data_IF_101060168712
#
_entry.id   IF_101060168712
#
_cell.length_a   1.000
_cell.length_b   1.000
_cell.length_c   1.000
_cell.angle_alpha   90.00
_cell.angle_beta   90.00
_cell.angle_gamma   90.00
#
_symmetry.space_group_name_H-M   'P 1'
#
loop_
_entity.id
_entity.type
_entity.pdbx_description
1 polymer ?
#
# COMPACT_ATOMS: atom_id res chain seq x y z
N UNK A 1 1.37 -29.65 6.97
CA UNK A 1 2.72 -30.02 6.80
C UNK A 1 3.26 -30.47 5.81
N UNK A 2 2.42 -31.14 4.23
CA UNK A 2 3.28 -31.61 3.14
C UNK A 2 3.99 -30.36 2.98
N UNK A 3 3.34 -29.21 2.71
CA UNK A 3 4.05 -28.28 2.07
C UNK A 3 5.09 -27.65 2.54
N UNK A 4 5.22 -27.55 3.64
CA UNK A 4 6.41 -27.30 4.38
C UNK A 4 7.15 -28.42 3.85
N UNK A 5 7.34 -29.75 4.41
CA UNK A 5 8.81 -30.60 3.63
C UNK A 5 8.83 -30.41 2.37
N UNK A 6 7.84 -29.82 1.18
CA UNK A 6 8.36 -29.53 -0.04
C UNK A 6 9.03 -28.46 -0.18
N UNK A 7 8.94 -27.40 0.79
CA UNK A 7 9.54 -26.16 0.75
C UNK A 7 8.42 -25.22 -0.16
N UNK A 8 7.46 -25.42 -0.30
CA UNK A 8 5.98 -24.69 -0.58
C UNK A 8 5.91 -23.78 0.95
N UNK A 9 6.78 -22.47 0.92
CA UNK A 9 6.35 -21.99 1.89
C UNK A 9 6.88 -20.27 1.35
N UNK A 10 6.49 -19.00 2.39
CA UNK A 10 7.32 -17.87 1.96
C UNK A 10 8.61 -18.14 2.42
N UNK A 11 9.04 -18.91 3.05
CA UNK A 11 10.59 -18.11 3.82
C UNK A 11 11.29 -19.35 2.78
N UNK A 12 10.87 -20.22 2.19
CA UNK A 12 11.62 -21.12 1.25
C UNK A 12 12.10 -19.96 -0.38
N UNK A 13 11.08 -19.27 -0.61
CA UNK A 13 10.82 -17.94 -1.42
C UNK A 13 11.89 -16.63 -1.08
N UNK A 14 12.24 -16.38 0.46
CA UNK A 14 13.15 -15.73 0.80
C UNK A 14 14.62 -16.50 0.59
N UNK A 15 14.52 -17.28 0.28
CA UNK A 15 15.72 -18.48 0.29
C UNK A 15 16.11 -18.35 -0.89
N UNK A 16 15.11 -18.35 -1.43
CA UNK A 16 15.62 -18.32 -3.24
C UNK A 16 16.00 -17.61 -3.88
N UNK A 17 15.21 -15.80 -3.05
CA UNK A 17 16.08 -14.70 -3.83
C UNK A 17 17.44 -13.98 -3.22
N UNK A 18 17.77 -14.93 -2.23
CA UNK A 18 18.66 -14.46 -1.53
C UNK A 18 19.97 -14.19 -2.92
N UNK A 19 20.36 -15.28 -3.32
CA UNK A 19 21.69 -15.11 -4.58
C UNK A 19 21.94 -14.05 -5.26
N UNK A 20 20.10 -14.02 -6.24
CA UNK A 20 20.04 -12.90 -6.70
C UNK A 20 20.06 -11.52 -6.19
N UNK A 21 19.43 -11.22 -5.04
CA UNK A 21 19.51 -10.28 -4.50
C UNK A 21 20.85 -9.83 -3.97
N UNK A 22 21.78 -10.64 -3.93
CA UNK A 22 23.22 -10.88 -3.51
C UNK A 22 24.04 -9.87 -5.10
N UNK A 23 23.55 -10.31 -6.40
CA UNK A 23 24.34 -10.05 -7.32
C UNK A 23 23.59 -8.44 -7.26
N UNK A 24 22.07 -8.41 -7.34
CA UNK A 24 21.95 -6.80 -7.41
C UNK A 24 21.60 -5.65 -6.17
N UNK A 25 22.65 -6.47 -5.54
CA UNK A 25 22.75 -5.90 -3.85
C UNK A 25 23.00 -4.01 -3.59
N UNK A 26 23.74 -3.75 -4.82
CA UNK A 26 23.33 -2.11 -5.22
C UNK A 26 22.37 -1.60 -5.46
N UNK A 27 21.42 -2.06 -5.53
CA UNK A 27 20.40 -1.54 -6.32
C UNK A 27 19.04 -1.60 -5.69
N UNK A 28 18.93 -3.24 -4.78
CA UNK A 28 18.07 -3.49 -4.12
C UNK A 28 18.90 -4.14 -2.94
N UNK A 29 17.90 -4.33 -1.78
CA UNK A 29 18.32 -4.11 -0.68
C UNK A 29 17.71 -5.50 -0.21
N UNK A 30 18.19 -6.06 1.16
CA UNK A 30 17.38 -7.26 1.42
C UNK A 30 16.14 -7.75 2.03
N UNK A 31 15.60 -6.51 2.59
CA UNK A 31 14.18 -6.46 3.02
C UNK A 31 13.30 -6.38 1.67
N UNK A 32 13.58 -5.38 0.90
CA UNK A 32 12.81 -4.95 -0.57
C UNK A 32 13.14 -6.13 -1.09
N UNK A 33 13.83 -6.45 -1.29
CA UNK A 33 13.97 -8.70 -1.95
C UNK A 33 12.85 -9.46 -1.52
N UNK A 34 12.87 -9.36 -0.04
CA UNK A 34 11.98 -10.56 0.58
C UNK A 34 10.59 -9.94 0.67
N UNK A 35 10.59 -9.26 0.10
CA UNK A 35 9.02 -8.22 -0.23
C UNK A 35 8.43 -8.52 -1.58
N UNK A 36 9.57 -8.61 -2.33
CA UNK A 36 9.26 -9.20 -3.96
C UNK A 36 9.06 -10.39 -4.04
N UNK A 37 9.70 -11.36 -3.02
CA UNK A 37 9.69 -12.86 -3.08
C UNK A 37 8.03 -13.16 -2.22
N UNK A 38 7.56 -12.38 -0.91
CA UNK A 38 6.39 -12.47 -0.62
C UNK A 38 5.26 -12.40 -1.33
N UNK A 39 5.18 -11.22 -2.41
CA UNK A 39 4.61 -10.74 -3.65
C UNK A 39 4.26 -12.11 -4.39
N UNK A 40 5.20 -12.59 -4.96
CA UNK A 40 5.50 -14.09 -5.49
C UNK A 40 4.80 -14.88 -5.02
N UNK A 41 5.32 -15.20 -3.74
CA UNK A 41 4.89 -16.35 -3.17
C UNK A 41 3.02 -16.33 -2.97
N UNK A 42 2.75 -15.04 -2.50
CA UNK A 42 1.15 -14.52 -2.51
C UNK A 42 0.67 -14.89 -3.60
N UNK A 43 0.93 -14.53 -4.67
CA UNK A 43 0.44 -14.79 -6.13
C UNK A 43 0.61 -17.03 -6.69
N UNK A 44 1.42 -17.37 -6.29
CA UNK A 44 1.50 -18.90 -6.15
C UNK A 44 0.61 -19.38 -5.31
N UNK A 45 0.58 -19.01 -3.47
CA UNK A 45 -0.21 -19.39 -2.27
C UNK A 45 -1.78 -19.43 -3.46
N UNK A 46 -2.53 -18.18 -3.61
CA UNK A 46 -3.45 -18.62 -4.58
C UNK A 46 -3.75 -19.58 -5.34
N UNK A 47 -2.58 -19.53 -6.29
CA UNK A 47 -3.22 -20.69 -7.30
C UNK A 47 -3.02 -22.23 -6.49
N UNK A 48 -2.35 -21.98 -5.25
CA UNK A 48 -2.36 -23.48 -4.93
C UNK A 48 -3.43 -23.81 -4.20
N UNK A 49 -4.07 -22.95 -3.09
CA UNK A 49 -5.46 -22.81 -2.60
C UNK A 49 -6.67 -23.09 -3.40
N UNK A 50 -6.48 -22.46 -4.92
CA UNK A 50 -7.89 -22.87 -5.60
C UNK A 50 -8.52 -21.00 -5.66
N UNK A 51 -7.97 -19.81 -5.14
CA UNK A 51 -8.57 -19.36 -5.08
C UNK A 51 -7.78 -18.09 -6.25
N UNK A 52 -7.11 -18.91 -7.35
CA UNK A 52 -6.83 -18.27 -8.57
C UNK A 52 -6.67 -19.00 -9.32
N UNK A 53 -7.19 -18.58 -10.99
CA UNK A 53 -6.97 -19.98 -12.17
C UNK A 53 -5.44 -19.90 -12.77
N UNK A 54 -5.16 -19.04 -12.53
CA UNK A 54 -3.42 -18.76 -13.41
C UNK A 54 -2.58 -17.60 -12.49
N UNK A 55 -1.35 -17.76 -12.50
CA UNK A 55 -0.49 -16.69 -11.98
C UNK A 55 0.28 -15.91 -13.26
N UNK A 56 0.27 -14.55 -12.97
CA UNK A 56 0.43 -13.66 -14.59
C UNK A 56 2.06 -12.96 -14.05
N UNK A 57 3.16 -13.11 -14.55
CA UNK A 57 4.27 -12.71 -14.71
C UNK A 57 4.50 -11.16 -14.66
N UNK A 58 5.31 -10.23 -13.91
CA UNK A 58 5.56 -9.07 -14.20
C UNK A 58 6.20 -8.75 -15.69
N UNK A 59 5.99 -8.22 -16.61
CA UNK A 59 7.61 -8.05 -17.59
C UNK A 59 7.80 -7.03 -16.84
N UNK A 60 9.36 -6.43 -18.18
CA UNK A 60 10.17 -6.01 -18.23
C UNK A 60 9.32 -4.28 -18.29
N UNK A 61 9.67 -3.44 -17.33
CA UNK A 61 9.02 -2.15 -16.73
C UNK A 61 7.57 -2.46 -16.28
N UNK A 62 7.05 -3.26 -16.20
CA UNK A 62 5.68 -3.50 -15.50
C UNK A 62 5.21 -3.33 -13.68
N UNK A 63 6.55 -3.36 -13.49
CA UNK A 63 7.03 -2.97 -11.86
C UNK A 63 6.74 -1.71 -11.40
N UNK A 64 4.99 -1.31 -10.74
CA UNK A 64 5.12 0.09 -10.49
C UNK A 64 5.55 0.31 -9.00
N UNK A 65 5.68 -0.60 -8.10
CA UNK A 65 5.89 -0.31 -6.16
C UNK A 65 7.00 -1.45 -6.38
N UNK A 66 7.71 -0.90 -5.26
CA UNK A 66 8.87 -1.47 -4.29
C UNK A 66 8.43 -1.15 -2.90
N UNK A 67 8.60 -1.88 -2.01
CA UNK A 67 7.99 -1.84 -0.88
C UNK A 67 9.11 -2.57 0.36
N UNK A 68 9.35 -1.77 0.98
CA UNK A 68 10.19 -1.66 2.34
C UNK A 68 9.35 -2.50 3.19
N UNK A 69 10.14 -3.42 4.84
CA UNK A 69 9.77 -4.24 5.43
C UNK A 69 9.19 -3.22 6.98
N UNK A 70 10.21 -2.37 7.15
CA UNK A 70 10.28 -1.27 8.06
C UNK A 70 10.40 0.22 7.90
N UNK A 71 10.40 0.80 8.45
CA UNK A 71 10.80 2.38 8.40
C UNK A 71 12.19 2.41 9.18
N UNK A 72 12.93 1.29 9.92
CA UNK A 72 14.48 1.22 10.06
C UNK A 72 15.83 1.37 9.21
N UNK A 73 15.14 0.02 8.19
CA UNK A 73 15.72 0.09 6.91
C UNK A 73 15.50 -0.06 5.47
N UNK A 74 16.34 -0.12 4.56
CA UNK A 74 16.03 -0.38 3.38
C UNK A 74 15.35 0.70 2.59
N UNK A 75 13.86 1.21 2.43
CA UNK A 75 13.52 2.18 1.78
C UNK A 75 12.61 2.63 3.04
N UNK A 76 12.96 3.49 3.61
CA UNK A 76 12.66 4.38 4.85
C UNK A 76 12.15 5.85 4.51
N UNK A 77 11.92 6.74 5.45
CA UNK A 77 11.38 8.00 5.06
C UNK A 77 12.09 8.67 6.40
N UNK A 78 13.02 9.60 6.48
CA UNK A 78 13.22 10.31 7.45
C UNK A 78 13.53 12.37 6.83
N UNK A 79 13.29 13.14 7.59
CA UNK A 79 13.59 14.14 7.57
C UNK A 79 13.33 14.32 6.13
N UNK A 80 11.91 14.69 5.71
CA UNK A 80 11.46 14.80 4.39
C UNK A 80 12.09 14.37 3.23
N UNK A 81 13.15 13.04 3.47
CA UNK A 81 14.22 12.16 2.62
C UNK A 81 13.40 10.95 2.70
N UNK A 82 13.14 10.16 1.77
CA UNK A 82 13.30 9.08 1.19
C UNK A 82 14.78 8.71 1.23
N UNK A 83 15.10 7.86 1.69
CA UNK A 83 16.50 7.10 2.10
C UNK A 83 16.40 5.76 1.67
N UNK A 84 17.61 5.21 0.72
CA UNK A 84 17.11 3.94 -0.11
C UNK A 84 18.77 3.93 -0.85
N UNK A 85 19.76 2.82 0.24
CA UNK A 85 20.78 2.20 -0.36
C UNK A 85 21.64 2.95 -0.60
N UNK A 86 22.00 4.46 -0.26
CA UNK A 86 22.84 5.25 -0.34
C UNK A 86 22.03 6.32 -1.04
N UNK A 87 21.05 6.22 -1.98
CA UNK A 87 19.85 6.75 -2.10
C UNK A 87 19.18 8.32 -0.92
N UNK A 88 19.49 9.64 -1.18
CA UNK A 88 18.58 10.30 -0.41
C UNK A 88 17.69 11.27 -1.20
N UNK A 89 16.78 11.55 -1.59
CA UNK A 89 16.30 12.23 -2.35
C UNK A 89 14.69 12.95 -1.65
N UNK A 90 15.07 14.26 -1.95
CA UNK A 90 13.98 14.70 -1.37
C UNK A 90 12.31 14.90 -1.19
N UNK A 91 11.28 14.57 -0.42
CA UNK A 91 9.78 13.77 -0.94
C UNK A 91 9.39 15.76 -0.90
N UNK A 92 8.69 15.84 -1.83
CA UNK A 92 8.38 16.94 -1.91
C UNK A 92 6.49 16.54 -1.11
N UNK A 93 6.08 17.73 -0.06
CA UNK A 93 5.07 17.59 0.90
C UNK A 93 4.12 19.27 0.89
N UNK A 94 3.27 19.32 0.04
CA UNK A 94 2.94 20.25 0.17
C UNK A 94 2.64 21.60 1.47
N UNK A 95 2.98 22.32 1.33
CA UNK A 95 2.92 23.26 3.09
C UNK A 95 1.56 23.42 3.87
N UNK A 96 1.05 23.29 2.74
CA UNK A 96 -0.85 23.55 2.59
C UNK A 96 -1.82 22.29 3.12
N UNK A 97 -0.80 21.31 3.52
CA UNK A 97 -1.65 20.01 3.12
C UNK A 97 -2.01 19.32 4.86
N UNK A 98 -2.89 20.14 5.70
CA UNK A 98 -2.82 19.83 6.92
C UNK A 98 -2.75 18.17 6.82
N UNK A 99 -4.25 17.70 6.26
CA UNK A 99 -4.37 16.41 6.42
C UNK A 99 -2.72 15.29 6.40
N UNK A 100 -1.92 15.87 5.58
CA UNK A 100 -0.52 14.85 5.77
C UNK A 100 0.40 15.00 6.45
N UNK A 101 0.39 16.94 7.23
CA UNK A 101 1.03 17.00 8.18
C UNK A 101 0.45 16.48 9.59
N UNK A 102 -0.57 16.07 9.80
CA UNK A 102 -1.28 15.19 10.82
C UNK A 102 -0.88 14.13 10.96
N UNK A 103 -1.30 13.66 9.82
CA UNK A 103 -0.92 12.04 9.53
C UNK A 103 0.62 11.86 9.63
N UNK A 104 1.70 12.48 9.12
CA UNK A 104 3.00 12.25 9.33
C UNK A 104 3.40 12.28 11.05
N UNK A 105 2.26 12.70 12.19
CA UNK A 105 2.97 12.51 13.49
C UNK A 105 3.01 11.63 13.73
N UNK A 106 1.91 10.45 12.96
CA UNK A 106 1.95 9.14 13.81
C UNK A 106 3.30 8.36 13.25
N UNK A 107 3.60 7.28 13.82
CA UNK A 107 4.63 6.36 13.44
C UNK A 107 4.58 5.45 11.92
N UNK A 108 5.53 5.77 11.13
CA UNK A 108 5.36 5.01 10.15
C UNK A 108 5.91 3.68 10.17
N UNK A 109 5.08 2.67 9.51
CA UNK A 109 5.38 1.00 9.82
C UNK A 109 6.46 0.83 8.66
N UNK A 110 6.16 1.07 7.58
CA UNK A 110 6.78 1.06 6.60
C UNK A 110 6.83 1.86 5.36
N UNK A 111 7.37 1.88 4.07
CA UNK A 111 8.01 2.90 3.01
C UNK A 111 7.13 2.03 1.72
N UNK A 112 6.65 2.46 0.88
CA UNK A 112 6.53 1.97 -0.55
C UNK A 112 7.15 2.78 -1.60
N UNK A 113 7.53 2.81 -2.72
CA UNK A 113 7.95 3.73 -3.66
C UNK A 113 6.94 3.30 -4.98
N UNK A 114 6.03 3.81 -5.39
CA UNK A 114 4.91 3.97 -6.38
C UNK A 114 5.06 4.72 -7.68
N UNK A 115 4.79 4.17 -8.98
CA UNK A 115 5.17 4.86 -10.28
C UNK A 115 3.76 4.65 -10.67
N UNK A 116 3.37 6.18 -11.19
CA UNK A 116 1.86 6.10 -11.91
C UNK A 116 2.23 7.33 -12.91
N UNK A 117 1.18 6.54 -13.81
CA UNK A 117 1.12 7.31 -14.73
C UNK A 117 0.28 8.23 -15.08
N UNK A 118 0.38 9.69 -14.96
CA UNK A 118 -0.84 11.06 -14.72
C UNK A 118 -0.37 12.02 -15.82
N UNK A 119 -1.11 11.96 -16.54
CA UNK A 119 -1.87 12.77 -18.05
C UNK A 119 0.26 12.55 -19.01
N UNK A 120 -0.18 11.60 -19.13
CA UNK A 120 0.96 11.24 -20.07
C UNK A 120 2.41 10.88 -19.15
N UNK A 121 2.68 11.64 -18.05
CA UNK A 121 4.12 11.26 -17.14
C UNK A 121 3.91 10.44 -16.44
N UNK A 122 5.06 9.98 -16.21
CA UNK A 122 5.84 8.96 -15.17
C UNK A 122 5.92 10.05 -14.34
N UNK A 123 5.04 9.32 -13.11
CA UNK A 123 5.33 10.34 -11.66
C UNK A 123 5.81 8.98 -10.40
N UNK A 124 6.71 9.64 -9.49
CA UNK A 124 7.02 8.69 -8.49
C UNK A 124 6.17 9.44 -7.35
N UNK A 125 5.87 8.20 -6.51
CA UNK A 125 5.35 8.80 -5.17
C UNK A 125 6.15 7.40 -4.15
N UNK A 126 6.33 8.42 -3.02
CA UNK A 126 6.58 7.77 -1.80
C UNK A 126 5.25 7.53 -0.88
N UNK A 127 4.56 6.16 -0.97
CA UNK A 127 3.41 6.13 0.11
C UNK A 127 3.91 5.63 1.18
N UNK A 128 3.42 6.31 2.58
CA UNK A 128 3.63 5.88 3.73
C UNK A 128 2.62 4.74 4.36
N UNK A 129 2.83 4.26 5.33
CA UNK A 129 1.92 3.29 6.02
C UNK A 129 1.96 3.72 7.14
N UNK A 130 1.01 4.58 7.52
CA UNK A 130 1.26 5.13 9.38
C UNK A 130 0.75 3.95 10.12
N UNK A 131 1.37 3.78 11.64
CA UNK A 131 0.70 3.14 12.70
C UNK A 131 -1.20 4.07 13.19
N UNK A 132 -2.08 3.84 13.51
CA UNK A 132 -2.79 4.41 14.54
C UNK A 132 -4.72 5.06 13.82
N UNK A 133 -5.12 5.86 14.04
CA UNK A 133 -6.19 6.04 13.42
C UNK A 133 -5.79 7.20 12.61
N UNK A 134 -6.44 7.55 11.39
CA UNK A 134 -6.49 8.63 9.80
C UNK A 134 -6.79 9.31 10.68
N UNK A 135 -6.61 10.97 10.00
CA UNK A 135 -7.35 12.22 10.17
C UNK A 135 -8.34 12.24 9.84
N UNK A 136 -9.35 12.98 10.43
CA UNK A 136 -10.41 12.80 10.01
C UNK A 136 -10.01 13.75 8.85
N UNK A 137 -10.78 13.66 7.47
CA UNK A 137 -10.45 15.27 6.42
C UNK A 137 -11.50 16.05 6.49
N UNK A 138 -11.22 17.38 6.75
CA UNK A 138 -11.69 18.64 6.67
C UNK A 138 -11.93 19.55 5.68
N UNK A 139 -12.68 20.13 5.52
CA UNK A 139 -13.20 21.37 4.51
C UNK A 139 -11.61 22.35 4.57
N UNK A 140 -11.06 22.98 3.79
CA UNK A 140 -10.10 23.98 4.05
C UNK A 140 -10.49 25.15 4.26
N UNK A 141 -11.98 25.87 3.30
CA UNK A 141 -12.17 26.92 3.61
C UNK A 141 -12.93 27.04 4.64
N UNK A 142 -13.82 25.78 5.14
CA UNK A 142 -15.11 26.33 6.21
C UNK A 142 -14.79 25.67 7.48
N UNK A 143 -13.08 24.60 7.46
CA UNK A 143 -12.93 24.29 8.39
C UNK A 143 -13.84 22.57 9.12
N UNK A 144 -14.75 22.80 8.67
CA UNK A 144 -15.78 21.47 9.26
C UNK A 144 -15.25 20.11 8.38
N UNK A 145 -15.63 19.27 9.20
CA UNK A 145 -15.10 17.61 8.96
C UNK A 145 -15.81 17.25 7.44
N UNK A 146 -15.53 16.94 6.66
CA UNK A 146 -15.83 16.89 4.81
C UNK A 146 -17.07 15.32 5.48
N UNK A 147 -16.82 14.36 5.98
CA UNK A 147 -17.31 13.50 5.93
C UNK A 147 -17.90 12.82 7.94
N UNK A 148 -18.91 14.02 8.05
CA UNK A 148 -18.89 13.31 9.57
C UNK A 148 -19.56 12.02 9.55
N UNK A 149 -19.57 11.26 10.52
CA UNK A 149 -20.44 10.31 10.71
C UNK A 149 -21.50 10.69 11.65
N UNK A 150 -23.08 10.06 11.17
CA UNK A 150 -24.34 10.91 12.13
C UNK A 150 -24.22 9.44 13.32
N UNK A 151 -25.41 9.79 14.15
CA UNK A 151 -26.07 8.62 14.81
C UNK A 151 -27.15 7.40 14.37
N UNK A 152 -27.40 6.79 14.67
CA UNK A 152 -28.32 5.59 14.54
C UNK A 152 -27.91 4.89 13.30
N UNK A 153 -28.66 3.40 13.19
CA UNK A 153 -28.28 2.39 12.23
C UNK A 153 -28.77 2.73 10.36
N UNK A 154 -28.72 2.87 9.76
CA UNK A 154 -28.82 3.44 8.57
C UNK A 154 -28.07 1.42 7.86
N UNK A 155 -29.40 0.93 6.96
CA UNK A 155 -29.50 -0.24 6.14
C UNK A 155 -29.37 0.27 4.90
N UNK A 156 -28.21 -0.25 3.68
CA UNK A 156 -27.78 -0.22 2.78
C UNK A 156 -27.43 -0.95 1.99
N UNK A 157 -28.94 -0.96 1.27
CA UNK A 157 -28.59 -2.16 -0.12
C UNK A 157 -28.27 -1.64 -1.22
N UNK A 158 -27.16 -2.37 -2.15
CA UNK A 158 -26.56 -1.79 -3.01
C UNK A 158 -26.93 -3.20 -4.64
N UNK A 159 -27.79 -2.52 -5.02
CA UNK A 159 -28.38 -3.18 -6.49
C UNK A 159 -27.40 -2.49 -7.57
N UNK A 160 -27.65 -3.55 -8.33
CA UNK A 160 -26.86 -3.33 -9.64
C UNK A 160 -27.20 -1.91 -10.78
N UNK A 161 -27.92 -1.10 -10.33
CA UNK A 161 -29.03 -0.11 -10.61
C UNK A 161 -29.09 1.33 -9.61
N UNK A 162 -29.01 0.74 -8.52
CA UNK A 162 -30.11 1.53 -7.84
C UNK A 162 -29.45 1.20 -6.05
N UNK A 163 -28.96 2.34 -5.17
CA UNK A 163 -28.96 2.01 -3.99
C UNK A 163 -30.10 2.79 -2.76
N UNK A 164 -30.52 1.46 -1.74
CA UNK A 164 -31.65 1.39 -1.25
C UNK A 164 -30.98 1.97 0.07
N UNK A 165 -31.52 3.08 0.46
CA UNK A 165 -31.32 3.61 1.92
C UNK A 165 -32.25 3.72 2.59
N UNK A 166 -32.22 3.17 3.93
CA UNK A 166 -33.38 2.57 5.61
C UNK A 166 -32.54 3.53 6.52
N UNK A 167 -33.66 4.13 7.15
CA UNK A 167 -33.76 4.60 8.40
C UNK A 167 -34.13 4.53 9.51
N UNK A 168 -34.25 4.89 10.73
CA UNK A 168 -35.55 4.93 11.44
C UNK A 168 -36.59 6.23 11.27
N UNK A 169 -36.38 7.08 10.51
CA UNK A 169 -37.01 8.26 9.72
C UNK A 169 -36.80 8.49 8.71
N UNK A 170 -36.32 7.81 8.05
CA UNK A 170 -35.84 8.14 6.15
C UNK A 170 -36.26 6.57 5.67
N UNK A 171 -37.03 6.45 4.23
CA UNK A 171 -36.40 5.59 3.49
C UNK A 171 -35.99 6.30 2.28
N UNK A 172 -35.10 6.62 1.56
CA UNK A 172 -34.56 6.94 -0.25
C UNK A 172 -34.04 6.03 -1.13
N UNK A 173 -34.50 5.88 -2.10
CA UNK A 173 -33.46 5.85 -3.30
C UNK A 173 -32.71 6.29 -3.96
N UNK A 174 -31.44 5.76 -4.43
CA UNK A 174 -30.59 6.59 -5.30
C UNK A 174 -30.73 5.54 -6.14
N UNK A 175 -30.95 6.33 -7.74
CA UNK A 175 -31.72 5.82 -8.75
C UNK A 175 -29.91 6.37 -9.99
#
# INVERSE_FOLDING_TARGET
>A
ELYRQYGINEYAMHDFVKPMQHHFKKHIDSHTAQKIATRAWMAMEKLIFGNAKKVSFKKYNDMDSLEGKTNSTGIRFENKHLLWNGLSIPVIIHPNDIYTHLALQDRIKYCRIVRRRIRGKIKYFLQLTLEGVPPKKINRQTGEIKHPIGRGDVGIDIGTQTVAICSMNNVKLLI
#
